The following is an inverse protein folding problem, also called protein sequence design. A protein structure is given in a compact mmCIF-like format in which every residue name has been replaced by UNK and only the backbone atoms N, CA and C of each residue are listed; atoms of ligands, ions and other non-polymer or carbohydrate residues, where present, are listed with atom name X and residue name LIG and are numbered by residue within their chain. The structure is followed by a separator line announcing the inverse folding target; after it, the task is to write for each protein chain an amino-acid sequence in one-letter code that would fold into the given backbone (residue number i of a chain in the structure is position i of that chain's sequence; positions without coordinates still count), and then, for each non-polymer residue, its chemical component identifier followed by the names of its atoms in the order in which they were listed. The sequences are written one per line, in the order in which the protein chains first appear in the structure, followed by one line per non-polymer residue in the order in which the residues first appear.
data_IF_498664306747
#
_entry.id   IF_498664306747
#
_cell.length_a   1.000
_cell.length_b   1.000
_cell.length_c   1.000
_cell.angle_alpha   90.00
_cell.angle_beta   90.00
_cell.angle_gamma   90.00
#
_symmetry.space_group_name_H-M   'P 1'
#
loop_
_entity.id
_entity.type
_entity.pdbx_description
1 polymer ?
#
# COMPACT_ATOMS: atom_id res chain seq x y z
N UNK A 1 2.70 1.79 -0.84
CA UNK A 1 1.34 2.69 -0.61
C UNK A 1 0.20 1.67 -0.96
N UNK A 2 -1.30 1.85 -0.57
CA UNK A 2 -2.15 1.84 -1.38
C UNK A 2 -2.96 2.53 -2.34
N UNK A 3 -3.39 2.85 -3.52
CA UNK A 3 -4.30 3.94 -3.78
C UNK A 3 -5.56 3.57 -4.37
N UNK A 4 -6.79 4.05 -3.77
CA UNK A 4 -7.58 3.80 -4.02
C UNK A 4 -8.57 4.60 -4.81
N UNK A 5 -8.31 4.06 -6.67
CA UNK A 5 -8.91 5.05 -7.81
C UNK A 5 -10.18 5.37 -7.64
N UNK A 6 -10.64 6.44 -8.09
CA UNK A 6 -12.34 6.23 -8.52
C UNK A 6 -13.12 5.24 -9.17
N UNK A 7 -12.68 4.92 -9.49
CA UNK A 7 -12.99 3.37 -10.45
C UNK A 7 -12.89 2.21 -9.66
N UNK A 8 -12.50 2.65 -8.50
CA UNK A 8 -12.38 1.29 -7.26
C UNK A 8 -13.53 0.52 -6.63
N UNK A 9 -13.77 -0.65 -7.14
CA UNK A 9 -14.73 -1.72 -6.03
C UNK A 9 -14.52 -1.46 -4.58
N UNK A 10 -14.94 -1.06 -3.83
CA UNK A 10 -15.29 -0.47 -2.63
C UNK A 10 -14.87 -1.83 -1.61
N UNK A 11 -15.30 -2.40 -1.56
CA UNK A 11 -15.43 -3.85 -0.81
C UNK A 11 -13.98 -4.47 -1.06
N UNK A 12 -13.74 -4.39 -2.56
CA UNK A 12 -12.44 -5.23 -2.74
C UNK A 12 -10.76 -4.25 -2.28
N UNK A 13 -11.69 -2.91 -2.30
CA UNK A 13 -10.71 -1.93 -1.78
C UNK A 13 -10.46 -2.18 0.05
N UNK A 14 -11.40 -2.39 0.74
CA UNK A 14 -11.77 -3.00 1.85
C UNK A 14 -10.54 -3.45 2.10
N UNK A 15 -10.90 -5.36 1.78
CA UNK A 15 -10.13 -6.32 1.76
C UNK A 15 -9.09 -6.40 1.42
N UNK A 16 -8.26 -5.60 0.41
CA UNK A 16 -6.91 -5.15 0.34
C UNK A 16 -6.32 -4.82 1.25
N UNK A 17 -6.99 -3.30 1.76
CA UNK A 17 -6.19 -2.40 2.81
C UNK A 17 -6.15 -3.29 4.19
N UNK A 18 -7.43 -3.80 4.54
CA UNK A 18 -7.56 -4.78 5.81
C UNK A 18 -6.61 -5.47 5.64
N UNK A 19 -5.99 -6.55 4.94
CA UNK A 19 -5.12 -7.57 4.82
C UNK A 19 -3.56 -6.98 4.56
N UNK A 20 -3.74 -5.67 3.70
CA UNK A 20 -2.06 -5.29 3.75
C UNK A 20 -2.14 -4.64 5.06
N UNK A 21 -2.93 -4.06 5.65
CA UNK A 21 -2.53 -3.15 7.10
C UNK A 21 -2.44 -3.94 8.23
N UNK A 22 -2.91 -5.03 8.46
CA UNK A 22 -3.52 -5.36 9.58
C UNK A 22 -2.92 -7.18 9.85
N UNK A 23 -3.04 -8.00 9.05
CA UNK A 23 -2.28 -9.16 8.91
C UNK A 23 -1.24 -9.46 9.66
N UNK A 24 -0.33 -8.16 9.41
CA UNK A 24 1.02 -8.33 10.33
C UNK A 24 1.65 -6.75 10.10
N UNK A 25 1.79 -5.89 10.52
CA UNK A 25 1.83 -4.46 10.45
C UNK A 25 3.26 -4.07 10.53
N UNK A 26 4.39 -5.25 11.27
CA UNK A 26 5.62 -5.13 11.37
C UNK A 26 6.66 -5.51 10.45
N UNK A 27 6.23 -5.40 9.52
CA UNK A 27 6.83 -6.16 7.80
C UNK A 27 6.86 -4.85 7.07
N UNK A 28 7.99 -5.29 6.04
CA UNK A 28 8.67 -4.25 4.74
C UNK A 28 7.10 -4.29 3.87
N UNK A 29 6.43 -5.19 3.75
CA UNK A 29 5.42 -5.27 2.86
C UNK A 29 4.18 -4.62 3.45
N UNK A 30 3.89 -4.41 4.69
CA UNK A 30 2.76 -3.80 5.27
C UNK A 30 2.42 -2.71 4.65
N UNK A 31 1.25 -2.10 4.42
CA UNK A 31 0.92 -0.93 3.69
C UNK A 31 0.90 0.17 4.63
N UNK A 32 1.70 1.69 4.80
CA UNK A 32 1.76 2.53 5.86
C UNK A 32 1.30 3.89 5.18
N UNK A 33 0.94 3.85 4.10
CA UNK A 33 -0.04 4.29 3.19
C UNK A 33 -1.06 4.97 2.46
N UNK A 34 -2.33 5.29 2.69
CA UNK A 34 -3.02 5.13 2.17
C UNK A 34 -3.39 6.21 1.29
N UNK A 35 -3.50 6.29 0.24
CA UNK A 35 -4.20 6.86 -0.83
C UNK A 35 -5.24 7.05 -1.56
N UNK A 36 -6.53 8.06 -1.95
CA UNK A 36 -7.87 7.65 -2.00
C UNK A 36 -8.37 9.08 -2.86
N UNK A 37 -9.16 8.70 -3.88
CA UNK A 37 -8.91 9.63 -5.22
C UNK A 37 -10.33 10.66 -4.49
N UNK A 38 -10.46 11.87 -4.74
CA UNK A 38 -11.00 12.92 -4.17
C UNK A 38 -12.35 12.05 -4.46
N UNK A 39 -13.05 11.67 -5.29
CA UNK A 39 -14.70 11.02 -5.68
C UNK A 39 -14.82 10.13 -5.16
N UNK A 40 -14.14 9.49 -4.21
CA UNK A 40 -14.45 7.90 -3.44
C UNK A 40 -14.35 8.87 -1.83
N UNK A 41 -13.57 9.55 -2.14
CA UNK A 41 -13.40 9.39 -0.42
C UNK A 41 -14.35 9.89 0.76
N UNK A 42 -15.57 10.61 0.22
CA UNK A 42 -16.57 10.68 1.04
C UNK A 42 -17.63 8.91 0.96
N UNK A 43 -17.65 8.31 0.19
CA UNK A 43 -18.33 6.73 0.06
C UNK A 43 -17.41 5.85 1.13
N UNK A 44 -15.94 5.93 0.84
CA UNK A 44 -15.15 4.92 1.35
C UNK A 44 -14.46 5.64 2.26
N UNK A 45 -14.22 6.40 2.82
CA UNK A 45 -13.21 6.43 4.62
C UNK A 45 -14.23 6.33 5.46
N UNK A 46 -15.39 6.71 5.53
CA UNK A 46 -16.37 6.18 6.83
C UNK A 46 -16.59 4.69 6.71
N UNK A 47 -16.45 4.06 5.77
CA UNK A 47 -16.51 2.45 5.62
C UNK A 47 -15.21 1.95 6.03
N UNK A 48 -14.15 2.32 5.76
CA UNK A 48 -12.66 2.27 5.92
C UNK A 48 -12.61 2.73 7.66
N UNK A 49 -13.22 3.34 7.90
CA UNK A 49 -12.85 3.43 9.77
C UNK A 49 -14.14 2.78 10.51
N UNK A 50 -15.27 1.93 9.77
CA UNK A 50 -15.66 0.91 10.86
C UNK A 50 -15.15 -0.20 10.26
N UNK A 51 -14.42 -0.41 9.36
CA UNK A 51 -13.38 -1.87 9.68
C UNK A 51 -12.44 -1.89 10.17
N UNK A 52 -11.83 -0.93 10.06
CA UNK A 52 -10.51 -0.66 10.62
C UNK A 52 -10.19 -0.49 12.13
N UNK A 53 -11.34 0.36 12.59
CA UNK A 53 -11.25 1.08 13.74
C UNK A 53 -12.53 0.28 14.59
N UNK A 54 -13.97 0.54 14.23
CA UNK A 54 -14.92 0.44 14.80
C UNK A 54 -15.15 -1.15 15.06
N UNK A 55 -15.08 -2.50 14.18
CA UNK A 55 -15.32 -3.97 14.35
C UNK A 55 -14.23 -4.53 14.93
N UNK A 56 -12.79 -3.71 14.65
CA UNK A 56 -11.52 -4.29 15.14
C UNK A 56 -11.64 -4.18 16.86
N UNK A 57 -12.16 -3.19 17.56
CA UNK A 57 -12.81 -2.59 18.53
C UNK A 57 -13.43 -3.42 19.33
N UNK A 58 -14.47 -3.86 18.44
CA UNK A 58 -15.66 -4.65 19.40
C UNK A 58 -15.09 -6.55 19.25
N UNK A 59 -14.60 -6.40 18.32
CA UNK A 59 -13.91 -7.72 18.35
C UNK A 59 -12.85 -7.92 19.24
N UNK A 60 -12.15 -6.88 19.43
CA UNK A 60 -11.34 -7.10 21.37
C UNK A 60 -9.59 -7.27 19.99
N UNK A 61 -9.20 -6.45 18.59
CA UNK A 61 -8.37 -6.35 18.09
C UNK A 61 -8.14 -5.08 18.43
N UNK A 62 -6.65 -4.63 17.86
CA UNK A 62 -5.93 -3.18 18.19
C UNK A 62 -6.56 -2.21 16.35
N UNK A 63 -7.64 -1.34 17.05
CA UNK A 63 -7.89 -0.56 15.92
C UNK A 63 -6.37 -0.17 15.22
N UNK A 64 -7.01 0.64 13.89
CA UNK A 64 -5.95 1.33 13.58
C UNK A 64 -5.91 2.80 14.15
N UNK A 65 -4.95 3.16 14.22
CA UNK A 65 -4.34 5.17 14.14
C UNK A 65 -4.69 5.87 13.34
N UNK A 66 -5.48 6.16 12.54
CA UNK A 66 -4.96 7.34 11.67
C UNK A 66 -4.41 8.59 11.40
N UNK A 67 -3.21 8.74 10.60
CA UNK A 67 -2.60 10.07 10.47
C UNK A 67 -3.68 10.85 8.96
N UNK A 68 -4.33 11.75 9.45
CA UNK A 68 -4.72 11.98 8.49
C UNK A 68 -4.78 13.47 7.71
N UNK A 69 -4.44 13.76 6.35
CA UNK A 69 -4.41 15.00 5.91
C UNK A 69 -6.16 15.92 5.54
N UNK A 70 -5.59 17.21 5.95
CA UNK A 70 -7.11 18.30 6.01
C UNK A 70 -8.14 17.72 4.76
N UNK A 71 -8.03 17.17 4.19
CA UNK A 71 -9.35 16.50 3.37
C UNK A 71 -9.62 15.25 4.33
N UNK A 72 -8.66 14.62 4.37
CA UNK A 72 -9.85 12.91 4.70
C UNK A 72 -10.43 13.33 6.25
N UNK A 73 -9.44 14.24 7.06
CA UNK A 73 -9.78 14.99 8.01
C UNK A 73 -11.65 15.13 8.45
N UNK A 74 -11.93 15.55 7.14
CA UNK A 74 -13.46 15.88 7.15
C UNK A 74 -14.47 14.70 6.70
N UNK A 75 -14.01 13.00 6.95
CA UNK A 75 -14.79 12.38 6.67
C UNK A 75 -14.38 11.09 7.72
N UNK A 76 -13.49 11.42 8.17
CA UNK A 76 -13.26 10.33 9.87
C UNK A 76 -12.14 11.15 10.54
N UNK A 77 -12.70 10.18 11.85
CA UNK A 77 -11.96 10.48 13.13
C UNK A 77 -10.35 10.39 13.08
N UNK A 78 -9.20 10.93 13.17
CA UNK A 78 -8.13 10.97 13.48
C UNK A 78 -6.72 12.00 14.12
N UNK A 79 -5.65 11.52 14.35
CA UNK A 79 -4.51 12.69 13.88
C UNK A 79 -4.30 13.20 13.00
N UNK A 80 -4.19 14.55 13.27
CA UNK A 80 -3.57 15.53 11.60
C UNK A 80 -2.37 14.66 11.19
N UNK A 81 -2.45 14.30 10.02
CA UNK A 81 -0.58 14.26 9.67
C UNK A 81 -0.17 14.96 9.68
N UNK A 82 1.45 15.09 9.97
CA UNK A 82 2.50 15.80 9.48
C UNK A 82 3.08 15.26 8.06
N UNK A 83 4.03 16.26 7.92
CA UNK A 83 4.90 15.84 6.21
C UNK A 83 5.39 14.47 6.54
N UNK A 84 5.63 14.16 7.67
CA UNK A 84 7.03 13.20 7.91
C UNK A 84 6.26 11.73 7.87
N UNK A 85 5.10 11.95 8.30
CA UNK A 85 4.06 10.56 8.23
C UNK A 85 3.69 10.08 7.19
N UNK A 86 4.06 10.79 6.15
CA UNK A 86 4.06 10.14 4.74
C UNK A 86 5.51 9.53 3.72
N UNK A 87 6.53 9.46 4.76
CA UNK A 87 7.80 8.93 4.72
C UNK A 87 7.98 8.08 5.74
N UNK A 88 7.00 7.61 6.65
CA UNK A 88 7.36 6.61 7.97
C UNK A 88 7.00 5.43 7.34
N UNK A 89 7.46 4.36 8.60
CA UNK A 89 7.47 3.53 8.54
C UNK A 89 7.10 2.93 9.88
N UNK A 90 5.57 2.91 10.40
CA UNK A 90 5.19 2.91 11.19
C UNK A 90 5.05 2.17 12.18
N UNK A 91 5.49 0.48 11.33
CA UNK A 91 5.68 -0.62 11.72
C UNK A 91 4.50 -1.19 12.90
N UNK A 92 3.57 -0.85 12.92
CA UNK A 92 2.52 -0.75 13.79
C UNK A 92 0.96 -0.51 13.31
N UNK A 93 -0.32 -0.56 13.94
CA UNK A 93 -1.22 -0.21 13.68
C UNK A 93 -2.07 1.43 13.37
N UNK A 94 -0.71 1.60 12.51
CA UNK A 94 -0.96 3.16 12.17
C UNK A 94 -1.10 2.99 10.87
N UNK A 95 -1.42 4.29 10.00
CA UNK A 95 -2.10 4.49 8.93
C UNK A 95 -2.14 5.89 8.65
N UNK A 96 -1.30 6.51 7.69
CA UNK A 96 -1.47 7.31 7.20
C UNK A 96 -2.22 8.00 6.00
N UNK A 97 -3.50 8.56 5.94
CA UNK A 97 -4.30 8.72 4.72
C UNK A 97 -4.40 10.06 4.21
N UNK A 98 -4.46 10.30 3.11
CA UNK A 98 -4.30 11.26 2.08
C UNK A 98 -5.56 11.34 1.11
N UNK A 99 -6.27 12.40 0.50
CA UNK A 99 -7.16 12.28 -0.15
C UNK A 99 -6.24 13.00 -1.35
N UNK A 100 -6.07 12.71 -2.90
CA UNK A 100 -5.81 13.20 -4.22
C UNK A 100 -7.13 13.36 -4.98
N UNK A 101 -6.54 14.58 -5.96
CA UNK A 101 -7.38 14.90 -6.65
C UNK A 101 -7.26 14.10 -8.27
N UNK A 102 -6.62 13.44 -8.23
CA UNK A 102 -6.37 12.40 -10.01
C UNK A 102 -5.16 11.08 -9.39
N UNK A 103 -5.09 10.63 -10.38
CA UNK A 103 -4.21 9.18 -10.62
C UNK A 103 -2.26 9.81 -10.50
N UNK A 104 -2.50 10.79 -11.31
CA UNK A 104 -0.68 11.63 -11.36
C UNK A 104 -0.43 12.23 -10.15
N UNK A 105 -1.66 12.69 -9.58
CA UNK A 105 -1.06 13.12 -8.24
C UNK A 105 -0.98 11.69 -7.33
N UNK A 106 -1.69 10.91 -7.14
CA UNK A 106 -1.00 9.86 -6.37
C UNK A 106 0.12 9.07 -6.95
N UNK A 107 0.46 9.18 -8.02
CA UNK A 107 1.80 8.67 -9.01
C UNK A 107 3.01 9.28 -8.58
N UNK A 108 2.70 10.87 -8.27
CA UNK A 108 3.67 11.65 -7.68
C UNK A 108 4.02 11.55 -6.37
N UNK A 109 2.61 11.68 -5.81
CA UNK A 109 2.78 11.33 -4.39
C UNK A 109 4.14 9.82 -3.70
N UNK A 110 3.45 8.83 -4.33
CA UNK A 110 4.31 7.34 -4.48
C UNK A 110 5.81 7.65 -4.83
N UNK A 111 6.04 8.47 -6.00
CA UNK A 111 7.39 8.34 -6.46
C UNK A 111 8.62 9.49 -5.36
N UNK A 112 7.19 10.49 -4.68
CA UNK A 112 8.28 11.43 -3.64
C UNK A 112 8.42 10.60 -2.72
N UNK A 113 7.50 10.03 -1.78
CA UNK A 113 7.19 9.28 -0.60
C UNK A 113 7.32 7.86 -0.24
N UNK A 114 7.01 7.01 -1.34
CA UNK A 114 7.56 5.51 -0.96
C UNK A 114 8.77 5.24 -0.97
N UNK A 115 8.96 4.16 -0.07
CA UNK A 115 10.36 3.33 -0.50
C UNK A 115 10.95 2.51 -1.66
N UNK A 116 9.75 2.46 -2.65
CA UNK A 116 9.78 1.73 -3.69
C UNK A 116 10.15 0.38 -3.63
N UNK A 117 9.10 -0.54 -2.28
CA UNK A 117 9.33 -1.88 -1.99
C UNK A 117 8.06 -2.60 -2.78
N UNK A 118 6.92 -1.73 -2.48
CA UNK A 118 5.48 -1.99 -3.01
C UNK A 118 4.42 -1.05 -2.90
N UNK A 119 4.08 -1.05 -3.86
CA UNK A 119 2.87 0.04 -4.29
C UNK A 119 1.63 -0.76 -5.30
N UNK A 120 0.66 -0.21 -4.85
CA UNK A 120 -0.45 -0.83 -5.47
C UNK A 120 -1.72 0.17 -5.96
N UNK A 121 -2.78 -0.33 -6.91
CA UNK A 121 -3.76 0.17 -7.28
C UNK A 121 -4.77 -0.62 -7.07
N UNK A 122 -5.93 0.49 -6.43
CA UNK A 122 -7.29 -0.39 -6.48
C UNK A 122 -8.26 0.27 -7.86
N UNK A 123 -8.60 -0.25 -8.50
CA UNK A 123 -8.78 0.39 -9.48
C UNK A 123 -10.05 -1.09 -10.65
N UNK A 124 -11.37 -0.41 -11.19
CA UNK A 124 -12.18 -1.66 -12.37
C UNK A 124 -11.46 -0.86 -14.01
N UNK A 125 -11.14 -0.30 -13.89
CA UNK A 125 -10.86 1.01 -15.18
C UNK A 125 -9.27 0.41 -15.49
N UNK A 126 -8.95 0.00 -16.71
CA UNK A 126 -7.75 -0.97 -17.52
C UNK A 126 -6.97 0.11 -17.60
N UNK A 127 -7.29 1.38 -17.97
CA UNK A 127 -6.27 2.65 -18.56
C UNK A 127 -5.65 3.23 -17.20
N UNK A 128 -6.62 3.49 -16.17
CA UNK A 128 -5.83 3.60 -15.03
C UNK A 128 -5.02 2.02 -14.14
N UNK A 129 -5.20 1.44 -14.42
CA UNK A 129 -4.44 0.18 -13.96
C UNK A 129 -3.05 0.01 -14.87
N UNK A 130 -3.31 0.79 -16.49
CA UNK A 130 -2.43 0.57 -17.05
C UNK A 130 -1.15 2.00 -16.62
N UNK A 131 -1.70 3.01 -16.85
CA UNK A 131 -1.05 4.24 -16.28
C UNK A 131 -0.57 3.42 -15.23
N UNK A 132 -0.80 3.36 -14.03
CA UNK A 132 -0.16 3.02 -12.73
C UNK A 132 1.00 2.09 -12.70
N UNK A 133 0.94 0.78 -12.88
CA UNK A 133 1.99 0.29 -13.60
C UNK A 133 2.96 0.45 -14.21
N UNK A 134 2.64 1.61 -15.66
CA UNK A 134 3.56 2.25 -16.35
C UNK A 134 4.65 3.16 -15.55
N UNK A 135 4.26 4.15 -14.54
CA UNK A 135 4.91 5.21 -14.10
C UNK A 135 4.96 4.63 -12.66
N UNK A 136 4.90 3.80 -11.97
CA UNK A 136 5.35 3.53 -10.47
C UNK A 136 6.50 2.81 -10.72
N UNK A 137 7.62 3.13 -10.32
CA UNK A 137 8.66 2.25 -10.06
C UNK A 137 9.15 1.79 -8.64
N UNK A 138 7.85 0.64 -8.67
CA UNK A 138 8.41 0.12 -7.40
C UNK A 138 9.00 -1.19 -7.53
N UNK A 139 9.96 -1.58 -6.60
CA UNK A 139 10.03 -3.30 -6.96
C UNK A 139 9.13 -4.06 -7.16
N UNK A 140 7.59 -4.03 -6.64
CA UNK A 140 6.46 -4.66 -7.02
C UNK A 140 5.36 -3.74 -7.22
N UNK A 141 4.68 -3.83 -8.46
CA UNK A 141 3.23 -2.88 -8.55
C UNK A 141 2.48 -3.75 -8.35
N UNK A 142 1.39 -3.66 -8.01
CA UNK A 142 -0.17 -4.23 -8.07
C UNK A 142 -1.29 -3.61 -8.20
N UNK A 143 -2.05 -4.20 -9.07
CA UNK A 143 -3.64 -4.34 -9.08
C UNK A 143 -3.95 -5.14 -9.08
N UNK A 144 -5.19 -4.21 -8.30
CA UNK A 144 -6.49 -5.16 -7.27
C UNK A 144 -5.68 -6.33 -6.30
N UNK A 145 -4.32 -6.02 -5.68
CA UNK A 145 -3.97 -6.93 -4.89
C UNK A 145 -3.06 -6.47 -3.94
N UNK A 146 -2.94 -6.95 -2.27
CA UNK A 146 -2.38 -6.66 -1.40
C UNK A 146 -0.82 -6.38 -1.51
N UNK A 147 -0.23 -5.68 -0.86
CA UNK A 147 0.90 -5.62 -0.76
C UNK A 147 2.10 -6.55 -0.54
N UNK A 148 1.25 -7.64 0.87
CA UNK A 148 1.52 -8.81 1.21
C UNK A 148 2.21 -9.68 0.64
N UNK A 149 1.61 -9.62 -0.72
CA UNK A 149 2.00 -10.69 -2.16
C UNK A 149 3.63 -10.40 -2.09
N UNK A 150 4.15 -9.39 -2.06
CA UNK A 150 5.39 -9.15 -1.75
C UNK A 150 6.50 -10.27 -1.42
N UNK A 151 6.34 -11.54 -1.41
CA UNK A 151 7.10 -12.47 -0.89
C UNK A 151 7.47 -13.51 -1.67
N UNK A 152 9.07 -14.37 -0.87
CA UNK A 152 9.40 -15.19 -1.73
C UNK A 152 8.45 -16.44 -2.45
N UNK A 153 8.10 -16.97 -0.72
CA UNK A 153 6.89 -17.77 -0.69
C UNK A 153 6.07 -17.64 -2.04
N UNK A 154 5.25 -16.45 -1.98
CA UNK A 154 3.86 -16.36 -2.65
C UNK A 154 4.69 -16.57 -4.23
N UNK A 155 5.55 -15.82 -4.62
CA UNK A 155 6.23 -15.61 -5.31
C UNK A 155 6.69 -17.00 -6.09
N UNK A 156 7.02 -18.13 -5.71
CA UNK A 156 7.22 -19.57 -5.96
C UNK A 156 8.82 -19.94 -6.01
N UNK A 157 9.64 -18.68 -5.51
CA UNK A 157 10.86 -18.51 -5.08
C UNK A 157 11.77 -19.88 -4.54
N UNK A 158 10.71 -20.46 -3.15
CA UNK A 158 10.52 -21.36 -2.44
C UNK A 158 11.34 -20.85 -1.33
N UNK A 159 12.16 -19.97 -1.34
CA UNK A 159 12.57 -18.86 -0.09
C UNK A 159 12.69 -17.60 -0.47
N UNK A 160 12.88 -16.67 0.87
CA UNK A 160 13.05 -15.44 0.47
C UNK A 160 14.27 -15.15 1.76
N UNK A 161 15.55 -14.54 0.99
CA UNK A 161 16.61 -14.01 2.07
C UNK A 161 15.84 -12.18 2.60
N UNK A 162 15.39 -11.64 1.64
CA UNK A 162 15.01 -10.53 1.40
C UNK A 162 14.52 -10.05 0.56
N UNK A 163 13.85 -8.59 0.39
CA UNK A 163 13.44 -7.79 -0.93
C UNK A 163 14.19 -6.67 -0.77
N UNK A 164 14.59 -6.54 -2.08
CA UNK A 164 15.82 -5.59 -2.78
C UNK A 164 14.80 -4.30 -3.30
N UNK A 165 15.29 -3.61 -2.77
CA UNK A 165 14.54 -2.31 -3.69
C UNK A 165 15.43 -1.84 -4.97
N UNK A 166 16.53 -2.30 -5.20
CA UNK A 166 17.70 -1.95 -6.12
C UNK A 166 17.52 -2.04 -7.29
N UNK A 167 18.12 -1.55 -8.70
CA UNK A 167 18.05 -1.42 -9.89
C UNK A 167 18.98 -2.16 -10.76
N UNK A 168 20.00 -2.16 -10.23
CA UNK A 168 21.65 -2.89 -10.73
C UNK A 168 22.00 -4.12 -10.40
N UNK A 169 21.65 -4.82 -8.90
CA UNK A 169 21.05 -6.42 -9.01
C UNK A 169 20.12 -7.10 -8.92
N UNK A 170 19.86 -7.95 -8.11
CA UNK A 170 18.61 -8.76 -7.54
C UNK A 170 17.50 -7.45 -7.49
N UNK A 171 16.17 -7.49 -7.94
CA UNK A 171 14.86 -6.51 -7.57
C UNK A 171 13.84 -7.35 -6.56
N UNK A 172 13.36 -6.70 -6.39
CA UNK A 172 12.00 -7.77 -5.38
C UNK A 172 12.47 -9.03 -4.34
N UNK A 173 11.72 -10.15 -4.17
CA UNK A 173 11.94 -10.63 -3.76
C UNK A 173 13.22 -11.72 -3.64
N UNK A 174 14.21 -11.82 -3.19
CA UNK A 174 15.81 -12.33 -3.58
C UNK A 174 15.51 -13.92 -3.04
N UNK A 175 15.46 -14.88 -3.65
CA UNK A 175 15.59 -16.48 -3.62
C UNK A 175 16.85 -17.25 -3.37
N UNK A 176 16.68 -18.17 -3.95
CA UNK A 176 18.44 -19.03 -4.14
C UNK A 176 18.84 -18.64 -5.19
N UNK A 177 18.65 -18.53 -6.22
CA UNK A 177 19.15 -17.81 -7.84
C UNK A 177 19.59 -16.14 -7.56
N UNK A 178 19.22 -15.67 -6.85
CA UNK A 178 19.89 -14.44 -6.68
C UNK A 178 21.32 -14.26 -5.72
N UNK A 179 21.09 -15.49 -5.38
CA UNK A 179 22.58 -15.97 -4.15
C UNK A 179 23.64 -16.40 -4.53
N UNK A 180 23.52 -17.03 -6.39
CA UNK A 180 24.03 -17.74 -6.97
C UNK A 180 24.80 -16.97 -8.03
N UNK A 181 26.16 -17.03 -8.46
CA UNK A 181 26.55 -16.92 -9.58
C UNK A 181 27.37 -18.07 -10.52
N UNK A 182 27.02 -17.73 -11.66
CA UNK A 182 27.85 -18.81 -12.80
C UNK A 182 29.27 -18.26 -13.52
N UNK A 183 30.04 -19.68 -13.72
CA UNK A 183 31.27 -19.08 -14.65
C UNK A 183 31.18 -19.71 -15.94
N UNK A 184 31.63 -19.31 -16.91
CA UNK A 184 31.86 -19.71 -18.07
C UNK A 184 32.99 -21.21 -18.04
N UNK A 185 32.43 -22.30 -18.81
CA UNK A 185 33.86 -23.25 -18.82
C UNK A 185 33.80 -23.37 -20.88
#
# INVERSE_FOLDING_TARGET
HVYVDKDADEDKALSIINNAKTSRPSVCNAMEVLLVHEDKAASFLPRLEQVLVTERKEAGLEPIQFRLDSKASQFVSGRAAEAQDFDTEFLDYVLAVKVVSSLEEAVAHIETHSTHHSDAIVTENAESAAYFTDQVDSAAVYVNASTRFTDGGQFGLGCEMGISTQKLHARGPMGLKELTSYKYV
#
